data_IF_521460763269
#
_entry.id   IF_521460763269
#
_cell.length_a   1.000
_cell.length_b   1.000
_cell.length_c   1.000
_cell.angle_alpha   90.00
_cell.angle_beta   90.00
_cell.angle_gamma   90.00
#
_symmetry.space_group_name_H-M   'P 1'
#
loop_
_entity.id
_entity.type
_entity.pdbx_description
1 polymer ?
#
# COMPACT_ATOMS: atom_id res chain seq x y z
N UNK A 1 9.46 -6.10 -3.84
CA UNK A 1 9.01 -6.75 -4.53
C UNK A 1 8.75 -6.64 -6.28
N UNK A 2 7.62 -5.72 -6.22
CA UNK A 2 7.43 -5.09 -7.95
C UNK A 2 8.76 -5.49 -8.79
N UNK A 3 10.03 -4.57 -8.04
CA UNK A 3 11.57 -4.68 -8.73
C UNK A 3 12.42 -6.21 -9.19
N UNK A 4 11.56 -7.30 -8.47
CA UNK A 4 12.45 -8.77 -8.94
C UNK A 4 11.46 -8.72 -10.08
N UNK A 5 10.84 -8.32 -11.26
CA UNK A 5 10.47 -8.29 -12.45
C UNK A 5 9.72 -6.95 -13.61
N UNK A 6 9.66 -6.03 -12.59
CA UNK A 6 9.61 -5.04 -13.73
C UNK A 6 10.94 -3.87 -13.20
N UNK A 7 11.11 -2.74 -14.12
CA UNK A 7 11.90 -1.67 -13.77
C UNK A 7 10.95 -0.77 -13.12
N UNK A 8 11.58 -0.76 -12.03
CA UNK A 8 10.56 -0.28 -10.93
C UNK A 8 11.35 1.41 -10.43
N UNK A 9 10.71 2.11 -10.32
CA UNK A 9 10.90 3.55 -9.75
C UNK A 9 9.94 4.37 -8.40
N UNK A 10 10.44 4.21 -7.30
CA UNK A 10 9.85 4.69 -6.29
C UNK A 10 10.27 6.15 -5.56
N UNK A 11 9.37 6.50 -4.78
CA UNK A 11 10.00 7.71 -3.42
C UNK A 11 11.16 7.20 -2.96
N UNK A 12 12.09 8.19 -2.65
CA UNK A 12 13.22 8.23 -2.08
C UNK A 12 13.04 8.78 -0.57
N UNK A 13 13.22 8.01 0.69
CA UNK A 13 13.59 8.73 1.70
C UNK A 13 11.44 8.92 2.19
N UNK A 14 11.70 10.19 2.78
CA UNK A 14 10.30 10.92 2.68
C UNK A 14 9.84 12.15 1.98
N UNK A 15 10.27 11.50 0.86
CA UNK A 15 9.66 12.82 -0.52
C UNK A 15 8.20 12.57 -1.27
N UNK A 16 7.62 12.80 0.30
CA UNK A 16 6.20 12.37 -0.02
C UNK A 16 4.60 13.53 -0.33
N UNK A 17 5.38 14.84 -0.21
CA UNK A 17 4.72 16.23 0.14
C UNK A 17 4.61 16.58 -1.26
N UNK A 18 3.86 17.66 -1.14
CA UNK A 18 3.99 18.78 -2.68
C UNK A 18 5.35 19.01 -3.61
N UNK A 19 6.34 18.65 -2.72
CA UNK A 19 7.68 19.10 -3.35
C UNK A 19 8.19 17.80 -3.74
N UNK A 20 8.46 16.60 -2.74
CA UNK A 20 8.59 15.16 -2.93
C UNK A 20 8.10 14.52 -3.75
N UNK A 21 6.72 14.64 -4.16
CA UNK A 21 6.11 13.92 -5.23
C UNK A 21 6.09 14.20 -6.69
N UNK A 22 6.17 15.62 -7.21
CA UNK A 22 7.08 16.20 -8.18
C UNK A 22 8.28 15.79 -8.46
N UNK A 23 9.57 15.54 -7.43
CA UNK A 23 10.60 14.94 -7.55
C UNK A 23 10.66 13.77 -8.08
N UNK A 24 9.86 12.30 -7.39
CA UNK A 24 9.78 11.37 -7.79
C UNK A 24 9.36 11.07 -8.92
N UNK A 25 8.08 11.99 -9.80
CA UNK A 25 7.90 11.51 -10.79
C UNK A 25 8.83 12.13 -12.11
N UNK A 26 9.28 13.25 -11.86
CA UNK A 26 11.18 13.86 -12.22
C UNK A 26 11.76 12.66 -12.09
N UNK A 27 12.19 11.57 -11.51
CA UNK A 27 13.14 10.94 -11.18
C UNK A 27 12.82 9.10 -12.61
N UNK A 28 11.36 9.38 -13.05
CA UNK A 28 10.53 8.58 -13.88
C UNK A 28 11.59 8.22 -15.23
N UNK A 29 12.15 7.26 -15.60
CA UNK A 29 12.46 7.10 -16.91
C UNK A 29 11.74 6.77 -18.09
N UNK A 30 12.23 6.78 -19.52
CA UNK A 30 11.89 5.73 -20.31
C UNK A 30 11.92 4.27 -20.10
N UNK A 31 12.31 4.30 -19.38
CA UNK A 31 12.67 2.36 -18.79
C UNK A 31 11.60 2.32 -17.60
N UNK A 32 11.57 3.35 -17.00
CA UNK A 32 10.60 2.87 -15.73
C UNK A 32 8.55 2.41 -15.95
N UNK A 33 8.64 0.94 -15.38
CA UNK A 33 7.54 0.61 -16.05
C UNK A 33 6.12 0.47 -15.11
N UNK A 34 6.52 0.72 -13.89
CA UNK A 34 6.03 0.72 -12.40
C UNK A 34 6.85 2.34 -11.61
N UNK A 35 6.01 3.06 -11.53
CA UNK A 35 6.23 4.03 -10.56
C UNK A 35 5.58 3.52 -9.19
N UNK A 36 6.26 4.04 -8.34
CA UNK A 36 5.49 4.30 -6.61
C UNK A 36 5.85 4.78 -6.00
N UNK A 37 4.65 6.14 -6.15
CA UNK A 37 4.79 7.27 -4.83
C UNK A 37 4.28 7.21 -3.71
N UNK A 38 5.06 7.37 -3.26
CA UNK A 38 4.23 7.43 -1.84
C UNK A 38 3.98 9.44 -0.90
N UNK A 39 2.78 8.86 -0.52
CA UNK A 39 1.97 10.39 -0.12
C UNK A 39 1.71 10.53 1.10
N UNK A 40 2.18 11.55 1.86
CA UNK A 40 1.98 12.03 3.09
C UNK A 40 1.09 13.31 3.15
N UNK A 41 0.63 13.44 4.35
CA UNK A 41 -0.52 14.21 4.64
C UNK A 41 -0.59 14.66 5.83
N UNK A 42 -0.73 15.74 6.34
CA UNK A 42 -1.04 16.68 7.77
C UNK A 42 -2.32 16.71 7.69
N UNK A 43 -2.78 17.57 7.05
CA UNK A 43 -4.37 18.16 6.52
C UNK A 43 -4.96 17.66 5.93
N UNK A 44 -6.37 17.75 5.65
CA UNK A 44 -7.72 17.48 4.80
C UNK A 44 -7.07 18.22 2.91
N UNK A 45 -7.21 17.43 2.10
CA UNK A 45 -6.96 18.01 0.86
C UNK A 45 -5.74 17.98 0.12
N UNK A 46 -4.20 17.44 1.13
CA UNK A 46 -3.47 17.31 0.75
C UNK A 46 -3.08 16.00 -0.30
N UNK A 47 -3.99 15.29 0.10
CA UNK A 47 -3.75 13.63 -0.75
C UNK A 47 -4.65 14.25 -2.24
N UNK A 48 -5.52 14.69 -2.05
CA UNK A 48 -6.49 14.99 -2.96
C UNK A 48 -5.29 15.97 -3.94
N UNK A 49 -4.71 17.05 -3.64
CA UNK A 49 -3.89 17.90 -4.46
C UNK A 49 -2.56 16.52 -4.93
N UNK A 50 -2.29 16.07 -4.05
CA UNK A 50 -0.69 14.26 -4.63
C UNK A 50 -1.58 14.32 -5.92
N UNK A 51 -2.55 13.69 -5.38
CA UNK A 51 -3.38 12.58 -6.13
C UNK A 51 -3.64 13.49 -8.21
N UNK A 52 -4.10 14.90 -7.57
CA UNK A 52 -4.27 15.68 -9.21
C UNK A 52 -2.41 15.55 -9.92
N UNK A 53 -1.29 16.10 -8.53
CA UNK A 53 0.21 15.66 -9.74
C UNK A 53 0.22 14.58 -10.10
N UNK A 54 0.29 13.42 -9.67
CA UNK A 54 1.05 11.81 -9.96
C UNK A 54 -0.03 11.22 -10.49
N UNK A 55 -1.59 11.50 -10.50
CA UNK A 55 -2.32 11.07 -11.34
C UNK A 55 -2.39 9.30 -11.14
N UNK A 56 -2.65 8.69 -9.87
CA UNK A 56 -2.17 7.26 -9.98
C UNK A 56 -2.95 6.81 -10.91
N UNK A 57 -2.84 5.30 -10.98
CA UNK A 57 -3.85 3.90 -11.98
C UNK A 57 -4.21 3.17 -10.58
N UNK A 58 -3.60 3.21 -9.55
CA UNK A 58 -3.85 2.06 -8.18
C UNK A 58 -3.73 3.03 -7.27
N UNK A 59 -4.18 2.76 -6.04
CA UNK A 59 -3.47 3.03 -4.69
C UNK A 59 -4.22 1.81 -3.89
N UNK A 60 -3.38 2.32 -2.76
CA UNK A 60 -3.39 1.63 -1.19
C UNK A 60 -3.43 2.48 0.00
N UNK A 61 -3.80 2.40 0.82
CA UNK A 61 -3.79 3.24 2.20
C UNK A 61 -3.25 1.87 2.90
N UNK A 62 -2.76 2.43 3.74
CA UNK A 62 -1.27 1.47 4.78
C UNK A 62 -2.13 1.15 5.93
N UNK A 63 -3.11 2.58 6.97
CA UNK A 63 -3.37 2.24 7.61
C UNK A 63 -4.05 3.87 7.81
N UNK A 64 -5.32 3.86 8.17
CA UNK A 64 -5.69 5.32 9.11
C UNK A 64 -5.56 5.55 10.23
N UNK A 65 -3.96 5.27 10.94
CA UNK A 65 -3.51 5.55 12.07
C UNK A 65 -4.10 6.98 12.76
N UNK A 66 -3.36 7.11 13.30
CA UNK A 66 -3.47 8.26 14.68
C UNK A 66 -2.42 9.40 14.63
N UNK A 67 -1.69 8.97 13.53
CA UNK A 67 -0.88 10.85 13.58
C UNK A 67 -1.91 11.71 12.77
N UNK A 68 -0.65 13.08 13.32
CA UNK A 68 -1.11 14.21 12.60
C UNK A 68 -2.48 14.89 13.07
N UNK A 69 -3.21 14.38 14.64
CA UNK A 69 -4.33 14.26 14.60
C UNK A 69 -5.07 16.10 14.62
N UNK A 70 -3.71 16.93 15.14
CA UNK A 70 -4.35 18.22 15.43
C UNK A 70 -4.30 18.91 14.33
N UNK A 71 -3.78 18.23 13.46
CA UNK A 71 -3.36 19.02 11.78
C UNK A 71 -4.65 18.57 11.29
N UNK A 72 -5.37 17.65 10.90
CA UNK A 72 -6.69 16.57 10.73
C UNK A 72 -7.79 17.06 11.19
N UNK A 73 -7.89 17.63 12.26
CA UNK A 73 -8.71 18.21 13.22
C UNK A 73 -9.81 16.86 14.11
N UNK A 74 -8.71 15.47 14.23
CA UNK A 74 -9.56 14.60 14.79
C UNK A 74 -9.41 13.20 13.93
N UNK A 75 -9.73 12.14 14.84
CA UNK A 75 -9.74 11.01 14.05
C UNK A 75 -10.46 10.47 12.54
N UNK A 76 -11.64 11.25 12.92
CA UNK A 76 -12.56 11.03 11.44
C UNK A 76 -12.00 11.91 10.44
N UNK A 77 -11.32 13.25 10.58
CA UNK A 77 -10.51 14.15 10.04
C UNK A 77 -9.28 13.04 9.18
N UNK A 78 -8.72 12.23 9.63
CA UNK A 78 -7.42 11.76 9.38
C UNK A 78 -8.03 10.88 8.41
N UNK A 79 -9.63 10.02 8.16
CA UNK A 79 -10.04 9.19 7.85
C UNK A 79 -10.66 10.03 6.44
N UNK A 80 -11.06 10.85 6.51
CA UNK A 80 -11.70 12.03 4.94
C UNK A 80 -10.38 12.45 4.71
N UNK A 81 -9.49 12.46 5.19
CA UNK A 81 -8.13 13.59 4.46
C UNK A 81 -7.74 12.24 3.60
N UNK A 82 -6.92 10.96 4.47
CA UNK A 82 -6.80 9.99 3.42
C UNK A 82 -7.83 9.00 3.18
N UNK A 83 -9.35 9.24 2.89
CA UNK A 83 -9.15 8.60 1.90
C UNK A 83 -9.79 9.26 0.63
N UNK A 84 -9.29 10.86 0.78
CA UNK A 84 -9.01 11.08 -0.70
C UNK A 84 -8.71 10.65 -2.08
N UNK A 85 -8.01 9.89 -1.59
CA UNK A 85 -7.29 8.39 -2.60
C UNK A 85 -8.03 7.88 -3.03
N UNK A 86 -9.01 7.67 -1.86
CA UNK A 86 -10.16 6.49 -2.74
C UNK A 86 -11.81 7.08 -3.86
N UNK A 87 -11.67 8.65 -3.64
CA UNK A 87 -12.44 9.81 -4.15
C UNK A 87 -11.75 9.50 -5.86
N UNK A 88 -10.42 9.97 -5.62
CA UNK A 88 -9.94 10.09 -6.78
C UNK A 88 -10.19 8.96 -7.52
N UNK A 89 -9.27 7.68 -7.25
CA UNK A 89 -9.58 6.29 -7.68
C UNK A 89 -10.95 5.84 -8.37
N UNK A 90 -11.72 6.29 -7.54
CA UNK A 90 -13.39 6.15 -8.08
C UNK A 90 -13.48 7.21 -9.07
N UNK A 91 -13.65 8.44 -9.14
CA UNK A 91 -13.96 9.53 -10.07
C UNK A 91 -13.10 9.25 -11.29
N UNK A 92 -11.56 8.58 -11.61
CA UNK A 92 -11.24 8.35 -12.52
C UNK A 92 -11.56 6.71 -13.10
N UNK A 93 -11.97 6.14 -12.37
CA UNK A 93 -12.11 4.90 -12.92
C UNK A 93 -10.98 4.01 -12.59
N UNK A 94 -10.13 3.83 -11.44
CA UNK A 94 -8.99 3.46 -10.94
C UNK A 94 -9.25 2.19 -9.94
N UNK A 95 -8.00 1.71 -9.78
CA UNK A 95 -8.48 0.65 -9.20
C UNK A 95 -7.74 0.63 -7.73
N UNK A 96 -8.03 0.24 -6.82
CA UNK A 96 -7.46 0.10 -4.84
C UNK A 96 -7.23 -1.00 -4.55
N UNK A 97 -5.92 -0.92 -3.95
CA UNK A 97 -5.71 -2.30 -3.38
C UNK A 97 -6.64 -2.48 -2.19
N UNK A 98 -6.79 -3.29 -0.91
CA UNK A 98 -8.11 -2.97 0.19
C UNK A 98 -7.58 -3.99 0.61
N UNK A 99 -7.66 -3.63 1.94
CA UNK A 99 -7.64 -4.94 3.07
C UNK A 99 -8.82 -4.97 3.96
N UNK A 100 -9.54 -5.97 2.82
CA UNK A 100 -10.97 -6.58 3.65
C UNK A 100 -11.37 -6.43 5.52
N UNK A 101 -9.93 -6.59 6.03
CA UNK A 101 -9.91 -7.24 7.14
C UNK A 101 -10.00 -5.46 8.05
N UNK A 102 -9.87 -4.26 7.35
CA UNK A 102 -9.72 -3.28 7.88
C UNK A 102 -10.98 -2.24 8.00
N UNK A 103 -11.99 -2.50 9.00
CA UNK A 103 -13.12 -2.15 8.31
C UNK A 103 -13.40 -0.83 7.85
N UNK A 104 -12.57 0.46 8.14
CA UNK A 104 -12.64 1.70 7.32
C UNK A 104 -12.67 1.00 5.80
N UNK A 105 -11.23 0.43 5.42
CA UNK A 105 -11.23 0.55 4.13
C UNK A 105 -12.14 -0.68 3.43
N UNK A 106 -12.77 -1.34 4.54
CA UNK A 106 -13.71 -1.95 3.28
C UNK A 106 -14.72 -1.20 3.29
N UNK A 107 -15.39 -0.08 3.87
CA UNK A 107 -16.80 0.27 3.93
C UNK A 107 -16.45 1.71 3.00
N UNK A 108 -15.03 2.24 3.23
CA UNK A 108 -14.76 3.31 2.07
C UNK A 108 -14.55 2.68 0.88
N UNK A 109 -14.55 1.71 -0.09
CA UNK A 109 -14.38 0.78 -0.73
C UNK A 109 -15.56 0.00 -1.65
N UNK A 110 -16.56 0.13 -0.78
CA UNK A 110 -17.76 -0.61 -1.80
C UNK A 110 -17.95 -0.76 -2.78
N UNK A 111 -17.88 0.58 -3.83
CA UNK A 111 -18.38 0.85 -4.58
C UNK A 111 -17.10 0.93 -5.75
N UNK A 112 -15.70 0.87 -5.47
CA UNK A 112 -14.86 0.89 -5.96
C UNK A 112 -14.36 -0.26 -6.78
N UNK A 113 -13.22 -0.36 -7.87
CA UNK A 113 -12.69 -0.80 -8.42
C UNK A 113 -11.75 -1.76 -7.55
N UNK A 114 -11.36 -2.70 -7.51
CA UNK A 114 -10.32 -3.08 -6.33
C UNK A 114 -10.42 -4.54 -6.54
N UNK A 115 -8.98 -4.75 -6.07
CA UNK A 115 -7.83 -5.81 -5.78
C UNK A 115 -7.99 -6.42 -4.12
N UNK A 116 -8.29 -7.22 -3.99
CA UNK A 116 -8.85 -7.39 -1.74
C UNK A 116 -7.76 -8.50 -1.63
N UNK A 117 -7.32 -8.34 -0.03
CA UNK A 117 -6.86 -9.34 0.46
C UNK A 117 -7.28 -9.91 2.09
N UNK A 118 -7.27 -10.66 2.58
CA UNK A 118 -7.82 -10.67 4.27
C UNK A 118 -6.85 -12.13 4.61
N UNK A 119 -6.96 -11.77 5.77
CA UNK A 119 -6.66 -12.93 6.89
C UNK A 119 -7.56 -14.32 6.80
N UNK A 120 -8.03 -14.50 5.60
CA UNK A 120 -8.98 -15.52 5.77
C UNK A 120 -10.46 -15.08 6.46
N UNK A 121 -10.29 -14.21 6.86
CA UNK A 121 -12.57 -13.66 7.94
C UNK A 121 -12.94 -13.37 6.37
N UNK A 122 -12.78 -12.94 5.55
CA UNK A 122 -13.05 -12.38 4.11
C UNK A 122 -12.98 -12.94 2.97
N UNK A 123 -14.28 -13.02 1.83
CA UNK A 123 -13.66 -13.95 0.56
C UNK A 123 -13.16 -12.64 -0.39
N UNK A 124 -12.06 -12.60 -0.39
CA UNK A 124 -10.87 -11.76 -0.82
C UNK A 124 -9.76 -12.99 -1.91
N UNK A 125 -9.26 -11.54 -3.51
CA UNK A 125 -8.68 -11.91 -4.20
C UNK A 125 -7.05 -12.63 -3.44
N UNK A 126 -6.89 -12.64 -2.39
CA UNK A 126 -5.90 -12.47 -2.08
C UNK A 126 -5.77 -13.32 -0.58
N UNK A 127 -5.63 -14.20 -0.01
CA UNK A 127 -5.90 -14.78 1.05
C UNK A 127 -4.46 -15.14 1.82
N UNK A 128 -3.97 -14.31 2.94
CA UNK A 128 -2.96 -14.95 3.78
C UNK A 128 -3.35 -15.41 5.25
N UNK A 129 -2.90 -16.49 5.73
CA UNK A 129 -2.79 -17.29 7.08
C UNK A 129 -1.79 -17.77 7.44
N UNK A 130 -2.13 -18.22 8.82
CA UNK A 130 -1.05 -18.46 10.04
C UNK A 130 -0.35 -17.04 10.37
N UNK A 131 -1.08 -16.09 10.43
CA UNK A 131 0.16 -14.77 11.02
C UNK A 131 0.50 -14.77 12.08
N UNK A 132 1.93 -14.56 12.26
CA UNK A 132 2.44 -14.96 13.53
C UNK A 132 3.68 -13.46 13.62
N UNK A 133 3.75 -12.85 14.75
CA UNK A 133 4.53 -11.97 14.61
C UNK A 133 5.28 -11.95 16.26
N UNK A 134 6.52 -13.29 16.59
CA UNK A 134 7.30 -13.73 17.61
C UNK A 134 8.73 -13.03 17.16
N UNK A 135 9.66 -12.25 16.98
CA UNK A 135 8.96 -10.53 17.01
C UNK A 135 8.74 -10.42 15.64
N UNK A 136 9.93 -11.28 14.89
CA UNK A 136 9.32 -11.26 13.03
C UNK A 136 7.96 -11.93 12.74
N UNK A 137 7.60 -10.97 11.90
CA UNK A 137 6.45 -11.66 10.80
C UNK A 137 6.39 -12.46 10.35
N UNK A 138 5.92 -13.79 10.42
CA UNK A 138 5.49 -14.75 9.74
C UNK A 138 3.85 -15.08 9.26
N UNK A 139 3.85 -15.76 8.14
CA UNK A 139 3.06 -15.82 7.39
C UNK A 139 2.64 -16.88 6.15
N UNK A 140 1.54 -17.27 5.73
CA UNK A 140 1.57 -18.33 4.42
C UNK A 140 0.80 -17.82 3.74
N UNK A 141 1.03 -17.54 2.14
CA UNK A 141 0.61 -17.50 1.03
C UNK A 141 0.32 -18.36 0.50
N UNK A 142 -1.13 -18.94 -0.15
CA UNK A 142 -1.08 -20.18 -0.92
C UNK A 142 -0.36 -21.34 -0.19
N UNK A 143 0.93 -21.97 -0.91
CA UNK A 143 2.07 -22.82 0.05
C UNK A 143 2.96 -22.56 0.59
N UNK A 144 2.97 -21.01 0.38
CA UNK A 144 4.69 -20.76 0.56
C UNK A 144 4.26 -20.13 2.06
N UNK A 145 5.91 -20.74 2.79
CA UNK A 145 5.58 -19.96 4.28
C UNK A 145 6.56 -18.64 3.89
N UNK A 146 6.59 -18.09 4.58
CA UNK A 146 6.95 -16.27 4.15
C UNK A 146 7.19 -16.18 5.30
N UNK A 147 8.74 -15.89 5.76
CA UNK A 147 9.45 -15.63 7.62
C UNK A 147 9.94 -13.96 7.07
N UNK A 148 9.77 -12.93 6.99
CA UNK A 148 9.71 -11.84 7.06
C UNK A 148 11.40 -11.01 8.16
N UNK A 149 12.10 -10.40 7.65
CA UNK A 149 12.90 -9.53 8.36
C UNK A 149 12.39 -8.42 9.57
N UNK A 150 10.71 -8.44 9.20
CA UNK A 150 9.73 -7.00 9.86
C UNK A 150 9.02 -7.68 11.40
N UNK A 151 9.62 -6.50 12.08
CA UNK A 151 9.31 -6.74 13.31
C UNK A 151 7.60 -5.91 13.85
N UNK A 152 7.04 -6.83 14.27
CA UNK A 152 5.64 -6.11 14.67
C UNK A 152 4.21 -6.96 14.11
N UNK A 153 3.03 -6.61 14.90
CA UNK A 153 2.08 -7.77 13.53
C UNK A 153 1.69 -6.28 12.81
N UNK A 154 1.37 -4.91 13.44
CA UNK A 154 1.50 -3.82 12.32
C UNK A 154 2.13 -4.25 10.88
N UNK A 155 3.36 -4.71 10.91
CA UNK A 155 3.96 -5.30 9.80
C UNK A 155 3.27 -6.47 8.81
N UNK A 156 2.47 -7.23 9.54
CA UNK A 156 1.56 -8.25 8.82
C UNK A 156 0.65 -7.53 7.94
N UNK A 157 0.12 -6.44 7.70
CA UNK A 157 -0.90 -6.07 7.11
C UNK A 157 0.32 -5.53 5.64
N UNK A 158 1.09 -5.18 5.77
CA UNK A 158 2.51 -4.64 4.81
C UNK A 158 2.74 -5.46 4.05
N UNK A 159 3.08 -6.51 4.57
CA UNK A 159 3.18 -7.79 4.10
C UNK A 159 2.19 -8.09 2.62
N UNK A 160 1.53 -8.36 3.45
CA UNK A 160 0.02 -9.02 2.97
C UNK A 160 -0.24 -8.27 1.70
N UNK A 161 -0.57 -6.57 1.45
CA UNK A 161 -0.52 -5.52 0.30
C UNK A 161 0.43 -6.12 -0.28
N UNK A 162 1.79 -5.67 0.28
CA UNK A 162 3.11 -6.39 -0.55
C UNK A 162 2.90 -7.66 -1.65
N UNK A 163 2.14 -8.96 -0.90
CA UNK A 163 2.16 -9.88 -2.20
C UNK A 163 0.82 -9.55 -2.68
N UNK A 164 -0.03 -8.52 -2.45
CA UNK A 164 -1.61 -8.66 -2.97
C UNK A 164 -1.44 -8.22 -4.02
N UNK A 165 -0.32 -7.28 -4.49
CA UNK A 165 0.26 -6.05 -5.62
C UNK A 165 1.15 -6.63 -6.04
N UNK A 166 1.92 -7.87 -5.58
CA UNK A 166 3.08 -8.63 -6.70
C UNK A 166 2.14 -9.61 -7.41
N UNK A 167 1.31 -10.28 -6.61
CA UNK A 167 0.04 -11.22 -7.32
C UNK A 167 -0.29 -10.54 -8.79
N UNK A 168 -1.46 -9.17 -8.36
CA UNK A 168 -1.86 -8.41 -9.18
C UNK A 168 -1.32 -8.06 -10.42
N UNK A 169 0.21 -8.13 -10.39
CA UNK A 169 1.15 -7.41 -11.54
C UNK A 169 1.84 -9.03 -11.90
N UNK A 170 1.47 -9.79 -11.57
CA UNK A 170 1.66 -11.59 -11.90
C UNK A 170 3.51 -11.83 -12.18
N UNK A 171 4.18 -11.23 -10.85
CA UNK A 171 5.06 -11.70 -10.01
C UNK A 171 4.73 -12.98 -9.56
N UNK A 172 5.79 -14.14 -10.04
CA UNK A 172 6.05 -15.14 -9.74
C UNK A 172 6.40 -15.52 -8.34
N UNK A 173 5.29 -16.19 -7.37
CA UNK A 173 4.98 -16.65 -6.13
C UNK A 173 6.34 -16.47 -5.18
N UNK A 174 7.57 -17.27 -5.84
CA UNK A 174 8.88 -17.42 -5.43
C UNK A 174 9.54 -16.60 -5.25
N UNK A 175 9.53 -15.39 -6.20
CA UNK A 175 9.58 -14.04 -6.02
C UNK A 175 9.09 -13.26 -5.17
N UNK A 176 8.15 -13.35 -5.03
CA UNK A 176 7.14 -12.58 -4.13
C UNK A 176 7.95 -12.75 -2.68
N UNK A 177 7.91 -14.31 -2.26
CA UNK A 177 8.49 -14.95 -1.50
C UNK A 177 9.94 -14.17 -1.17
N UNK A 178 11.28 -14.73 -1.67
CA UNK A 178 12.23 -13.97 -1.81
C UNK A 178 12.60 -12.64 -1.42
N UNK A 179 11.69 -11.67 -2.25
CA UNK A 179 11.83 -10.27 -1.63
C UNK A 179 11.31 -9.94 -0.58
N UNK A 180 10.01 -10.64 0.04
CA UNK A 180 9.82 -9.95 1.35
C UNK A 180 11.05 -10.67 2.15
N UNK A 181 11.49 -11.82 2.52
CA UNK A 181 12.39 -12.36 3.15
C UNK A 181 13.56 -12.02 2.99
N UNK A 182 14.41 -11.22 2.19
CA UNK A 182 15.43 -10.38 1.65
C UNK A 182 15.28 -8.86 2.15
N UNK A 183 14.01 -8.60 2.55
CA UNK A 183 13.68 -7.21 2.85
C UNK A 183 14.26 -6.82 4.14
N UNK A 184 14.90 -5.36 4.31
CA UNK A 184 15.70 -5.22 5.39
C UNK A 184 15.17 -3.79 5.56
N UNK A 185 14.90 -3.00 6.51
CA UNK A 185 14.78 -1.58 6.86
C UNK A 185 16.41 -1.11 6.52
N UNK A 186 16.93 -0.06 5.85
CA UNK A 186 17.99 0.36 6.10
C UNK A 186 17.92 1.41 6.86
N UNK A 187 18.66 2.00 8.19
CA UNK A 187 18.33 2.76 8.90
C UNK A 187 19.40 3.80 8.27
#
# INVERSE_FOLDING_TARGET
VLSTTYNTTATIGNLNNHIGVPLTLLSFTKDTEIGIVEMGANHQKEIEFLCSIAEPNFGYITNFGKAHLEGFGGVEGVIKGKSELYQYLETHTKTAFVNLDDPIQHDKTIQLSKYTFSAGKHNSDVTVEGIEANPMVKLYYKVLHIQSNLIGIYNAANISAAITIGNYFKVADELIKQAIENYTIIH
#
